data_IF_538058576550
#
_entry.id   IF_538058576550
#
_cell.length_a   1.000
_cell.length_b   1.000
_cell.length_c   1.000
_cell.angle_alpha   90.00
_cell.angle_beta   90.00
_cell.angle_gamma   90.00
#
_symmetry.space_group_name_H-M   'P 1'
#
loop_
_entity.id
_entity.type
_entity.pdbx_description
1 polymer ?
#
# COMPACT_ATOMS: atom_id res chain seq x y z
N UNK A 1 -17.19 -57.96 -44.85
CA UNK A 1 -18.42 -57.75 -45.44
C UNK A 1 -18.75 -55.97 -45.04
N UNK A 2 -17.74 -55.19 -46.25
CA UNK A 2 -18.35 -54.83 -47.27
C UNK A 2 -18.95 -53.31 -47.06
N UNK A 3 -18.32 -52.23 -47.47
CA UNK A 3 -18.01 -51.81 -48.51
C UNK A 3 -19.30 -50.99 -48.97
N UNK A 4 -19.21 -49.45 -49.43
CA UNK A 4 -19.67 -48.91 -50.22
C UNK A 4 -21.27 -48.81 -50.57
N UNK A 5 -21.93 -47.78 -50.67
CA UNK A 5 -21.77 -46.64 -51.96
C UNK A 5 -22.91 -45.45 -51.94
N UNK A 6 -22.03 -44.17 -52.25
CA UNK A 6 -22.24 -43.21 -53.25
C UNK A 6 -24.09 -42.66 -53.21
N UNK A 7 -24.36 -41.22 -52.71
CA UNK A 7 -24.61 -40.43 -54.37
C UNK A 7 -24.55 -39.29 -54.06
N UNK A 8 -24.37 -38.01 -54.32
CA UNK A 8 -23.96 -37.62 -55.82
C UNK A 8 -23.24 -35.98 -55.76
N UNK A 9 -22.66 -35.51 -56.33
CA UNK A 9 -22.06 -34.28 -56.42
C UNK A 9 -22.89 -33.58 -57.68
N UNK A 10 -22.04 -31.94 -58.61
CA UNK A 10 -21.33 -31.16 -57.98
C UNK A 10 -22.03 -29.81 -58.02
N UNK A 11 -21.48 -28.51 -57.68
CA UNK A 11 -21.54 -27.21 -58.43
C UNK A 11 -20.32 -26.39 -58.02
N UNK A 12 -20.13 -25.97 -59.03
CA UNK A 12 -18.83 -25.31 -59.24
C UNK A 12 -19.07 -24.22 -59.37
N UNK A 13 -18.45 -23.17 -57.91
CA UNK A 13 -18.13 -21.98 -58.39
C UNK A 13 -16.63 -21.59 -57.75
N UNK A 14 -16.42 -21.26 -59.29
CA UNK A 14 -14.73 -20.95 -59.44
C UNK A 14 -15.18 -19.47 -59.06
N UNK A 15 -14.11 -19.12 -57.91
CA UNK A 15 -13.73 -17.69 -57.72
C UNK A 15 -12.18 -17.94 -57.41
N UNK A 16 -11.32 -17.50 -58.64
CA UNK A 16 -10.11 -17.48 -58.44
C UNK A 16 -9.31 -16.30 -57.18
N UNK A 17 -8.18 -16.73 -56.54
CA UNK A 17 -7.05 -15.64 -55.96
C UNK A 17 -7.66 -15.43 -54.78
N UNK A 18 -7.61 -15.46 -53.29
CA UNK A 18 -7.34 -15.18 -52.46
C UNK A 18 -6.02 -16.12 -51.09
N UNK A 19 -5.40 -16.20 -51.15
CA UNK A 19 -4.48 -17.28 -50.68
C UNK A 19 -3.39 -15.96 -49.91
N UNK A 20 -3.30 -14.55 -50.11
CA UNK A 20 -2.58 -13.94 -49.76
C UNK A 20 -3.03 -13.13 -48.34
N UNK A 21 -4.30 -13.18 -47.48
CA UNK A 21 -4.98 -11.99 -46.97
C UNK A 21 -4.84 -12.75 -45.19
N UNK A 22 -4.32 -14.13 -45.31
CA UNK A 22 -4.70 -14.87 -43.44
C UNK A 22 -3.27 -14.73 -42.91
N UNK A 23 -2.23 -13.85 -43.52
CA UNK A 23 -1.01 -14.00 -42.98
C UNK A 23 -0.82 -12.03 -42.46
N UNK A 24 -1.91 -11.49 -42.25
CA UNK A 24 -1.77 -9.79 -41.19
C UNK A 24 -2.77 -9.97 -39.78
N UNK A 25 -4.03 -11.05 -40.20
CA UNK A 25 -5.29 -10.72 -39.08
C UNK A 25 -4.81 -11.02 -37.60
N UNK A 26 -3.95 -12.37 -37.35
CA UNK A 26 -3.80 -12.59 -36.08
C UNK A 26 -2.96 -11.62 -35.34
N UNK A 27 -1.34 -11.12 -36.10
CA UNK A 27 -1.19 -9.88 -35.48
C UNK A 27 -1.62 -9.07 -34.99
N UNK A 28 -2.55 -8.39 -36.43
CA UNK A 28 -3.33 -7.09 -36.07
C UNK A 28 -4.55 -7.20 -34.96
N UNK A 29 -4.80 -8.62 -34.93
CA UNK A 29 -6.16 -9.37 -33.73
C UNK A 29 -5.35 -8.68 -31.99
N UNK A 30 -4.11 -9.06 -32.15
CA UNK A 30 -3.61 -8.43 -31.13
C UNK A 30 -3.19 -7.63 -30.57
N UNK A 31 -2.79 -6.89 -31.65
CA UNK A 31 -2.80 -5.32 -31.18
C UNK A 31 -4.44 -4.63 -31.06
N UNK A 32 -5.12 -5.01 -31.64
CA UNK A 32 -6.55 -4.88 -31.44
C UNK A 32 -7.06 -5.10 -29.82
N UNK A 33 -6.63 -6.10 -29.29
CA UNK A 33 -6.66 -6.95 -28.20
C UNK A 33 -6.11 -5.88 -27.14
N UNK A 34 -4.76 -5.59 -27.02
CA UNK A 34 -4.34 -4.72 -26.28
C UNK A 34 -4.68 -3.14 -26.31
N UNK A 35 -5.80 -2.91 -27.59
CA UNK A 35 -5.89 -1.73 -27.33
C UNK A 35 -7.52 -1.53 -26.71
N UNK A 36 -8.40 -2.31 -27.01
CA UNK A 36 -9.42 -3.18 -26.21
C UNK A 36 -8.84 -2.87 -24.59
N UNK A 37 -7.73 -3.99 -24.25
CA UNK A 37 -7.51 -3.59 -22.43
C UNK A 37 -7.09 -2.22 -21.92
N UNK A 38 -6.52 -1.54 -23.09
CA UNK A 38 -6.17 0.08 -22.57
C UNK A 38 -7.45 0.97 -22.24
N UNK A 39 -8.07 0.93 -23.04
CA UNK A 39 -9.52 1.49 -23.20
C UNK A 39 -9.99 1.19 -22.37
N UNK A 40 -10.43 -0.21 -21.87
CA UNK A 40 -11.03 -0.89 -20.66
C UNK A 40 -10.29 -0.08 -19.26
N UNK A 41 -9.15 -0.02 -18.93
CA UNK A 41 -8.20 0.55 -17.78
C UNK A 41 -8.12 1.74 -18.02
N UNK A 42 -8.33 2.71 -18.92
CA UNK A 42 -8.75 4.32 -18.57
C UNK A 42 -10.28 4.55 -18.48
N UNK A 43 -11.42 3.74 -18.92
CA UNK A 43 -12.19 3.78 -18.47
C UNK A 43 -12.31 3.88 -17.01
N UNK A 44 -11.72 2.69 -16.09
CA UNK A 44 -11.59 2.18 -14.93
C UNK A 44 -10.87 2.98 -13.79
N UNK A 45 -9.98 3.87 -14.44
CA UNK A 45 -9.37 4.69 -14.09
C UNK A 45 -10.04 6.02 -13.76
N UNK A 46 -10.37 6.58 -14.77
CA UNK A 46 -11.57 7.59 -15.04
C UNK A 46 -12.47 7.82 -14.12
N UNK A 47 -13.29 6.19 -14.08
CA UNK A 47 -13.99 5.89 -13.09
C UNK A 47 -13.94 6.03 -11.72
N UNK A 48 -13.00 5.66 -11.11
CA UNK A 48 -12.33 5.84 -9.63
C UNK A 48 -11.60 6.95 -9.58
N UNK A 49 -11.17 8.16 -10.56
CA UNK A 49 -10.91 9.62 -10.29
C UNK A 49 -12.38 10.30 -9.93
N UNK A 50 -13.31 10.10 -10.34
CA UNK A 50 -14.52 10.74 -9.77
C UNK A 50 -14.93 10.47 -8.46
N UNK A 51 -14.64 9.13 -7.80
CA UNK A 51 -14.81 9.08 -6.37
C UNK A 51 -13.87 9.54 -5.26
N UNK A 52 -12.78 10.45 -5.93
CA UNK A 52 -12.26 11.19 -5.04
C UNK A 52 -11.29 10.72 -4.12
N UNK A 53 -11.09 9.47 -4.45
CA UNK A 53 -10.26 8.75 -3.43
C UNK A 53 -9.32 8.40 -3.81
N UNK A 54 -7.73 9.01 -3.94
CA UNK A 54 -6.88 8.81 -3.69
C UNK A 54 -6.68 7.22 -4.08
N UNK A 55 -7.17 6.19 -4.20
CA UNK A 55 -6.93 4.84 -4.29
C UNK A 55 -5.36 4.40 -4.45
N UNK A 56 -4.43 3.69 -3.33
CA UNK A 56 -3.14 3.31 -4.03
C UNK A 56 -2.69 2.90 -5.71
N UNK A 57 -4.32 2.18 -5.95
CA UNK A 57 -3.96 1.19 -7.18
C UNK A 57 -4.34 2.43 -8.49
N UNK A 58 -4.34 3.59 -8.26
CA UNK A 58 -3.93 4.87 -8.89
C UNK A 58 -2.43 4.42 -10.21
N UNK A 59 -1.62 4.62 -9.16
CA UNK A 59 -0.34 4.14 -10.01
C UNK A 59 -0.39 2.94 -10.90
N UNK A 60 -0.78 1.69 -9.81
CA UNK A 60 -0.91 0.33 -10.92
C UNK A 60 -1.46 0.55 -12.12
N UNK A 61 -2.93 1.41 -12.32
CA UNK A 61 -3.85 1.70 -13.55
C UNK A 61 -2.80 2.38 -14.46
N UNK A 62 -2.23 3.59 -13.98
CA UNK A 62 -1.01 4.49 -15.19
C UNK A 62 0.26 3.31 -15.25
N UNK A 63 0.75 2.37 -14.56
CA UNK A 63 1.80 1.88 -14.87
C UNK A 63 1.14 0.77 -15.87
N UNK A 64 0.06 0.03 -15.57
CA UNK A 64 -0.77 -1.07 -16.13
C UNK A 64 -1.00 -0.44 -18.10
N UNK A 65 -1.15 0.96 -17.91
CA UNK A 65 -1.94 1.51 -19.08
C UNK A 65 0.07 1.32 -20.26
N UNK A 66 0.87 2.05 -19.29
CA UNK A 66 2.28 2.33 -19.79
C UNK A 66 2.32 0.98 -20.59
N UNK A 67 2.47 -0.34 -19.80
CA UNK A 67 3.29 -1.27 -20.27
C UNK A 67 2.40 -1.86 -21.58
N UNK A 68 0.87 -2.00 -21.63
CA UNK A 68 0.13 -1.89 -23.04
C UNK A 68 0.49 -1.06 -23.85
N UNK A 69 0.83 0.25 -23.74
CA UNK A 69 0.64 1.18 -25.09
C UNK A 69 2.27 0.58 -25.42
N UNK A 70 3.60 -0.24 -24.70
CA UNK A 70 4.71 -0.64 -25.05
C UNK A 70 4.55 -2.04 -25.81
N UNK A 71 3.62 -2.64 -25.17
CA UNK A 71 3.31 -3.61 -26.22
C UNK A 71 2.58 -3.79 -27.53
N UNK A 72 1.34 -2.74 -27.39
CA UNK A 72 1.01 -2.02 -28.94
C UNK A 72 2.46 -1.49 -29.94
N UNK A 73 2.86 -0.62 -29.26
CA UNK A 73 4.14 -0.13 -29.90
C UNK A 73 4.94 -1.12 -30.47
N UNK A 74 5.72 -2.29 -29.43
CA UNK A 74 6.52 -3.32 -29.90
C UNK A 74 5.83 -4.50 -31.10
N UNK A 75 4.45 -4.54 -30.97
CA UNK A 75 3.80 -5.97 -32.01
C UNK A 75 3.51 -4.87 -33.47
N UNK A 76 3.26 -3.63 -33.59
CA UNK A 76 3.07 -2.75 -34.83
C UNK A 76 4.59 -2.75 -35.19
N UNK A 77 5.60 -2.16 -34.43
CA UNK A 77 6.52 -2.23 -35.43
C UNK A 77 6.99 -3.64 -35.80
N UNK A 78 6.55 -4.82 -35.17
CA UNK A 78 7.06 -6.64 -35.71
C UNK A 78 6.27 -6.15 -36.87
N UNK A 79 4.61 -5.67 -36.73
CA UNK A 79 4.25 -6.07 -38.20
C UNK A 79 4.78 -5.23 -39.35
N UNK A 80 5.29 -3.78 -38.60
CA UNK A 80 6.08 -2.85 -39.85
C UNK A 80 7.23 -3.89 -40.66
N UNK A 81 7.80 -4.72 -40.14
CA UNK A 81 9.10 -5.12 -40.45
C UNK A 81 9.54 -5.73 -41.55
N UNK A 82 8.52 -6.48 -42.09
CA UNK A 82 7.79 -7.54 -43.21
C UNK A 82 7.37 -6.69 -44.64
N UNK A 83 7.40 -5.60 -44.63
CA UNK A 83 6.82 -4.65 -45.83
C UNK A 83 7.91 -4.50 -46.64
N UNK A 84 9.27 -3.95 -46.42
CA UNK A 84 10.47 -3.56 -47.41
C UNK A 84 11.34 -4.95 -47.68
N UNK A 85 10.61 -5.27 -48.43
CA UNK A 85 11.70 -6.30 -49.54
C UNK A 85 11.96 -5.83 -50.87
N UNK A 86 12.91 -5.08 -51.06
CA UNK A 86 13.26 -4.75 -52.46
C UNK A 86 13.49 -6.00 -53.70
N UNK A 87 13.05 -6.09 -54.62
CA UNK A 87 13.11 -7.37 -54.90
C UNK A 87 14.71 -7.51 -55.63
N UNK A 88 15.26 -8.57 -55.28
CA UNK A 88 16.63 -8.85 -55.38
C UNK A 88 16.25 -9.92 -56.90
N UNK A 89 16.60 -9.22 -57.55
CA UNK A 89 16.71 -9.95 -58.86
C UNK A 89 17.50 -11.30 -58.80
N UNK A 90 17.15 -12.35 -59.84
CA UNK A 90 18.25 -13.15 -59.98
C UNK A 90 19.54 -12.81 -61.48
N UNK A 91 20.55 -12.39 -60.63
CA UNK A 91 21.75 -12.52 -61.68
C UNK A 91 21.63 -13.59 -62.51
N UNK A 92 21.81 -13.35 -63.87
CA UNK A 92 22.32 -14.42 -64.63
C UNK A 92 23.61 -14.51 -65.35
N UNK A 93 24.46 -15.55 -64.92
CA UNK A 93 25.89 -15.32 -64.94
C UNK A 93 25.88 -16.03 -67.26
N UNK A 94 26.27 -14.83 -67.55
CA UNK A 94 27.02 -15.01 -69.01
C UNK A 94 28.28 -15.91 -69.27
N UNK A 95 27.85 -17.10 -69.22
CA UNK A 95 28.98 -18.21 -69.44
C UNK A 95 29.63 -17.91 -71.25
N UNK A 96 30.39 -17.61 -71.65
CA UNK A 96 32.08 -17.56 -72.76
C UNK A 96 31.68 -18.93 -73.10
N UNK A 97 32.09 -18.80 -74.54
CA UNK A 97 32.08 -20.01 -75.65
C UNK A 97 33.04 -20.43 -76.38
N UNK A 98 33.19 -21.46 -76.60
CA UNK A 98 33.94 -21.35 -77.29
C UNK A 98 33.61 -21.93 -79.33
N UNK A 99 33.29 -21.48 -80.44
CA UNK A 99 32.92 -21.92 -81.37
C UNK A 99 33.87 -22.57 -81.98
N UNK A 100 33.73 -23.88 -83.27
CA UNK A 100 34.83 -24.36 -84.05
C UNK A 100 34.06 -25.02 -85.10
N UNK A 101 33.70 -24.30 -86.34
CA UNK A 101 34.30 -25.01 -87.18
C UNK A 101 33.72 -24.18 -88.90
N UNK A 102 34.57 -23.87 -90.19
CA UNK A 102 34.14 -23.76 -91.45
C UNK A 102 33.47 -22.81 -92.13
N UNK A 103 33.55 -22.35 -92.31
CA UNK A 103 33.95 -21.97 -93.79
C UNK A 103 34.40 -20.63 -94.59
N UNK A 104 35.76 -21.33 -95.24
CA UNK A 104 35.95 -19.70 -96.36
C UNK A 104 35.06 -19.39 -97.28
N UNK A 105 35.05 -17.79 -97.65
CA UNK A 105 34.89 -17.00 -98.53
C UNK A 105 35.35 -15.64 -98.33
N UNK A 106 35.73 -14.84 -99.51
CA UNK A 106 36.60 -13.71 -99.60
C UNK A 106 35.58 -12.36 -99.50
N UNK A 107 35.19 -12.70 -98.11
CA UNK A 107 34.93 -11.00 -97.32
C UNK A 107 35.26 -10.48 -96.32
N UNK A 108 36.66 -11.34 -95.81
CA UNK A 108 36.66 -11.34 -94.36
C UNK A 108 37.36 -9.35 -94.41
N UNK A 109 37.49 -8.58 -94.97
CA UNK A 109 37.73 -7.20 -94.78
C UNK A 109 37.41 -6.85 -94.18
N UNK A 110 35.86 -7.21 -94.96
CA UNK A 110 34.21 -5.91 -94.53
C UNK A 110 33.69 -6.81 -92.79
N UNK A 111 33.71 -7.85 -93.08
CA UNK A 111 32.99 -8.46 -91.31
C UNK A 111 34.34 -7.77 -90.55
N UNK A 112 35.31 -7.91 -90.88
CA UNK A 112 36.20 -7.35 -89.72
C UNK A 112 36.00 -6.08 -89.31
N UNK A 113 35.78 -4.90 -90.29
CA UNK A 113 35.55 -3.79 -90.07
C UNK A 113 34.24 -3.53 -89.57
N UNK A 114 33.37 -4.06 -89.63
CA UNK A 114 31.78 -3.41 -88.84
C UNK A 114 32.00 -4.74 -87.45
N UNK A 115 32.60 -5.56 -87.08
CA UNK A 115 33.13 -6.39 -86.01
C UNK A 115 34.00 -5.23 -85.33
N UNK A 116 34.68 -4.52 -85.53
CA UNK A 116 35.56 -2.92 -85.31
C UNK A 116 34.58 -2.23 -85.06
N UNK A 117 33.37 -1.99 -85.84
CA UNK A 117 33.05 -0.69 -85.53
C UNK A 117 31.66 -1.16 -84.01
N UNK A 118 31.23 -2.27 -84.56
CA UNK A 118 30.64 -2.54 -83.20
C UNK A 118 31.54 -2.78 -82.26
N UNK A 119 32.57 -2.95 -81.86
CA UNK A 119 33.45 -3.19 -80.54
C UNK A 119 33.49 -1.67 -79.94
N UNK A 120 33.79 -0.97 -81.02
CA UNK A 120 34.37 0.46 -81.02
C UNK A 120 32.52 1.25 -80.11
N UNK A 121 31.43 0.63 -80.61
CA UNK A 121 30.45 1.11 -80.19
C UNK A 121 29.78 0.73 -78.94
N UNK A 122 30.34 -0.48 -78.64
CA UNK A 122 30.29 -0.89 -76.99
C UNK A 122 31.05 -0.89 -75.98
N UNK A 123 32.30 -0.43 -76.70
CA UNK A 123 33.23 0.45 -75.59
C UNK A 123 33.22 1.80 -75.66
N UNK A 124 32.94 2.32 -76.48
CA UNK A 124 32.08 3.80 -75.76
C UNK A 124 30.72 3.75 -74.95
N UNK A 125 29.93 2.90 -75.21
CA UNK A 125 28.66 2.68 -74.36
C UNK A 125 29.31 2.40 -73.15
N UNK A 126 30.05 1.31 -72.61
CA UNK A 126 30.85 0.83 -71.99
C UNK A 126 31.54 1.95 -70.99
N UNK A 127 32.54 3.00 -71.61
CA UNK A 127 32.89 4.15 -71.27
C UNK A 127 31.29 4.93 -70.26
N UNK A 128 30.51 5.22 -70.87
CA UNK A 128 29.64 6.23 -70.78
C UNK A 128 28.80 5.83 -69.45
N UNK A 129 28.61 4.24 -69.38
CA UNK A 129 27.99 3.67 -68.57
C UNK A 129 28.85 3.69 -67.33
N UNK A 130 29.73 3.58 -67.44
CA UNK A 130 31.16 3.87 -66.34
C UNK A 130 31.06 5.21 -65.84
N UNK A 131 31.44 6.21 -66.57
CA UNK A 131 31.28 7.66 -66.31
C UNK A 131 29.67 8.06 -65.58
N UNK A 132 28.58 7.23 -65.74
CA UNK A 132 27.28 7.48 -65.04
C UNK A 132 27.88 7.40 -63.59
N UNK A 133 28.33 5.99 -63.41
CA UNK A 133 28.33 4.80 -62.00
C UNK A 133 29.19 5.76 -61.42
N UNK A 134 30.31 6.39 -61.73
CA UNK A 134 31.82 7.21 -60.99
C UNK A 134 30.75 8.48 -60.49
N UNK A 135 30.09 8.84 -61.66
CA UNK A 135 29.21 10.39 -60.87
C UNK A 135 27.99 10.09 -60.11
N UNK A 136 27.55 8.93 -60.17
CA UNK A 136 26.54 8.44 -59.29
C UNK A 136 27.34 8.38 -57.80
N UNK A 137 28.03 7.00 -57.86
CA UNK A 137 28.83 7.09 -56.93
C UNK A 137 29.58 7.91 -55.70
N UNK A 138 29.73 9.07 -56.82
CA UNK A 138 30.36 10.22 -56.33
C UNK A 138 29.04 11.13 -55.44
N UNK A 139 27.64 11.17 -55.42
CA UNK A 139 26.83 11.66 -55.28
C UNK A 139 26.33 11.15 -53.80
N UNK A 140 26.09 9.95 -53.94
CA UNK A 140 25.85 8.61 -52.69
C UNK A 140 27.15 8.74 -51.84
N UNK A 141 28.34 8.95 -51.98
CA UNK A 141 29.31 9.35 -51.32
C UNK A 141 29.43 10.85 -50.67
N UNK A 142 28.86 11.76 -51.17
CA UNK A 142 28.57 13.14 -50.58
C UNK A 142 27.37 13.06 -49.67
N UNK A 143 26.35 12.32 -49.72
CA UNK A 143 25.10 12.24 -49.03
C UNK A 143 25.06 11.15 -47.82
N UNK A 144 26.19 10.24 -48.27
CA UNK A 144 26.98 9.40 -46.77
C UNK A 144 27.20 9.82 -45.40
N UNK A 145 27.97 11.27 -46.31
CA UNK A 145 29.44 12.25 -45.59
C UNK A 145 28.08 13.14 -44.83
N UNK A 146 27.70 13.71 -45.44
CA UNK A 146 26.33 14.61 -44.57
C UNK A 146 25.58 14.01 -43.89
N UNK A 147 25.00 12.59 -43.91
CA UNK A 147 24.32 11.65 -42.67
C UNK A 147 25.28 11.62 -41.74
N UNK A 148 26.22 11.10 -42.19
CA UNK A 148 27.93 10.97 -40.74
C UNK A 148 28.03 12.48 -39.58
N UNK A 149 27.98 13.05 -41.11
CA UNK A 149 28.51 14.36 -39.71
C UNK A 149 26.83 15.14 -39.10
N UNK A 150 25.54 14.28 -39.50
CA UNK A 150 24.45 14.55 -39.07
C UNK A 150 24.78 13.96 -37.88
N UNK A 151 24.75 12.67 -37.82
CA UNK A 151 24.98 11.96 -36.51
C UNK A 151 25.80 11.89 -35.95
N UNK A 152 26.79 12.53 -36.73
CA UNK A 152 27.97 12.16 -35.44
C UNK A 152 27.94 13.98 -34.40
N UNK A 153 27.18 14.65 -35.27
CA UNK A 153 26.51 15.85 -34.51
C UNK A 153 25.56 15.38 -33.36
N UNK A 154 24.43 14.63 -33.70
CA UNK A 154 23.27 14.49 -32.93
C UNK A 154 24.10 13.15 -31.91
N UNK A 155 25.01 12.86 -31.78
CA UNK A 155 25.82 12.08 -30.29
C UNK A 155 26.59 12.99 -29.68
N UNK A 156 26.94 14.11 -30.11
CA UNK A 156 27.79 15.21 -29.36
C UNK A 156 26.40 15.76 -28.28
N UNK A 157 25.22 16.09 -29.19
CA UNK A 157 24.33 16.74 -28.39
C UNK A 157 23.57 15.95 -27.65
N UNK A 158 23.69 14.58 -27.59
CA UNK A 158 22.93 13.37 -26.47
C UNK A 158 24.11 13.41 -25.37
N UNK A 159 25.51 13.19 -25.95
CA UNK A 159 26.69 13.09 -25.18
C UNK A 159 26.83 14.73 -24.04
N UNK A 160 26.34 15.64 -24.28
CA UNK A 160 26.45 16.76 -23.34
C UNK A 160 25.22 16.54 -22.18
N UNK A 161 23.94 16.52 -23.63
CA UNK A 161 22.61 16.28 -22.14
C UNK A 161 23.01 14.88 -21.16
N UNK A 162 23.75 14.02 -21.65
CA UNK A 162 24.30 12.67 -20.44
C UNK A 162 24.64 13.28 -19.18
N UNK A 163 26.18 14.53 -19.75
CA UNK A 163 26.68 14.87 -18.82
C UNK A 163 26.40 16.24 -17.76
N UNK A 164 24.89 16.91 -18.40
CA UNK A 164 24.71 17.88 -17.59
C UNK A 164 23.52 16.68 -16.85
N UNK A 165 23.07 16.05 -16.97
CA UNK A 165 22.18 15.11 -16.10
C UNK A 165 22.77 14.17 -15.08
N UNK A 166 24.43 13.83 -15.49
CA UNK A 166 25.38 13.43 -14.37
C UNK A 166 25.75 14.44 -13.27
N UNK A 167 25.73 15.64 -13.80
CA UNK A 167 26.41 16.86 -13.06
C UNK A 167 24.95 16.95 -11.73
N UNK A 168 23.71 16.93 -12.29
CA UNK A 168 22.78 17.38 -12.14
C UNK A 168 22.38 15.86 -10.62
N UNK A 169 22.85 14.67 -11.04
CA UNK A 169 22.72 13.64 -10.24
C UNK A 169 23.72 13.94 -9.14
N UNK A 170 24.75 14.77 -9.52
CA UNK A 170 26.14 14.54 -8.33
C UNK A 170 26.12 15.40 -7.62
N UNK A 171 24.94 16.46 -8.41
CA UNK A 171 24.78 17.72 -6.87
C UNK A 171 23.20 17.12 -6.16
N UNK A 172 22.82 16.50 -6.35
CA UNK A 172 21.30 15.63 -6.26
C UNK A 172 21.64 14.31 -4.62
N UNK A 173 22.91 14.00 -4.97
CA UNK A 173 23.65 13.14 -4.26
C UNK A 173 24.38 13.59 -2.89
N UNK A 174 24.97 14.86 -3.40
CA UNK A 174 25.31 15.63 -2.44
C UNK A 174 24.76 16.36 -0.78
N UNK A 175 23.46 16.64 -1.68
CA UNK A 175 21.98 17.03 -0.86
C UNK A 175 21.85 15.98 -0.21
N UNK A 176 21.41 14.99 -1.29
CA UNK A 176 20.76 13.68 -0.28
C UNK A 176 22.05 13.60 1.25
N UNK A 177 22.86 13.09 0.91
CA UNK A 177 24.10 13.31 1.55
C UNK A 177 24.26 14.30 2.83
N UNK A 178 23.99 15.42 2.98
CA UNK A 178 24.12 16.34 3.33
C UNK A 178 22.71 16.50 4.31
N UNK A 179 21.41 16.18 3.75
CA UNK A 179 20.75 15.67 4.40
C UNK A 179 20.89 14.71 5.31
N UNK A 180 21.42 13.54 5.12
CA UNK A 180 21.15 12.57 5.82
C UNK A 180 21.97 12.82 7.13
N UNK A 181 23.63 13.61 7.25
CA UNK A 181 24.10 13.81 8.42
C UNK A 181 23.31 14.95 8.90
N UNK A 182 22.57 15.58 8.36
CA UNK A 182 22.11 16.86 9.28
C UNK A 182 20.88 16.21 10.27
N UNK A 183 20.50 14.80 9.63
CA UNK A 183 19.45 14.27 10.07
C UNK A 183 20.40 13.33 10.95
N UNK A 184 20.74 12.83 11.07
CA UNK A 184 21.98 11.97 12.26
C UNK A 184 22.62 12.92 13.25
N UNK A 185 22.42 14.02 13.18
CA UNK A 185 23.38 15.08 14.19
C UNK A 185 22.00 15.61 14.78
N UNK A 186 21.12 15.89 13.95
CA UNK A 186 19.97 15.71 15.20
C UNK A 186 19.03 15.04 15.75
N UNK A 187 18.91 13.72 15.26
CA UNK A 187 18.83 12.40 15.87
C UNK A 187 19.44 12.33 16.99
N UNK A 188 20.69 12.67 17.37
CA UNK A 188 22.13 11.81 18.26
C UNK A 188 21.50 13.40 19.16
N UNK A 189 21.36 14.26 18.73
CA UNK A 189 21.09 15.27 19.94
C UNK A 189 19.95 15.43 20.95
N UNK A 190 18.43 15.63 19.71
CA UNK A 190 17.08 15.12 20.47
C UNK A 190 17.09 13.70 20.85
N UNK A 191 17.11 12.70 19.97
CA UNK A 191 16.68 11.40 20.67
C UNK A 191 17.71 11.05 22.11
N UNK A 192 18.64 11.18 22.58
CA UNK A 192 19.47 11.12 23.94
C UNK A 192 18.50 11.54 25.22
N UNK A 193 18.28 13.10 24.93
CA UNK A 193 17.78 14.53 25.86
C UNK A 193 16.22 14.12 25.88
N UNK A 194 15.54 14.15 24.84
CA UNK A 194 13.93 13.78 24.75
C UNK A 194 13.53 12.91 25.44
N UNK A 195 14.52 11.65 25.33
CA UNK A 195 13.65 10.15 25.32
C UNK A 195 14.19 10.10 26.99
N UNK A 196 15.18 10.44 27.47
CA UNK A 196 15.03 10.68 29.10
C UNK A 196 14.28 11.76 29.79
N UNK A 197 14.27 12.65 29.04
CA UNK A 197 12.99 13.49 29.89
C UNK A 197 11.57 12.93 29.54
N UNK A 198 11.26 12.21 28.59
CA UNK A 198 10.21 11.28 28.46
C UNK A 198 9.81 10.27 29.26
N UNK A 199 11.16 9.48 29.54
CA UNK A 199 11.33 8.11 30.74
C UNK A 199 11.11 8.93 31.78
N UNK A 200 11.47 10.19 32.00
CA UNK A 200 11.57 10.75 33.80
C UNK A 200 10.32 11.12 34.20
N UNK A 201 9.64 11.82 33.10
CA UNK A 201 8.50 11.73 33.38
C UNK A 201 7.02 10.92 33.38
N UNK A 202 7.54 10.24 32.38
CA UNK A 202 6.41 8.81 32.90
C UNK A 202 6.72 7.98 33.88
N UNK A 203 8.02 7.84 34.49
CA UNK A 203 8.32 7.50 35.88
C UNK A 203 7.41 7.86 36.73
N UNK A 204 7.65 9.67 36.97
CA UNK A 204 7.05 10.39 37.89
C UNK A 204 5.53 10.33 37.62
N UNK A 205 5.17 10.32 36.72
CA UNK A 205 3.53 10.19 36.69
C UNK A 205 3.20 8.47 37.01
N UNK A 206 3.84 7.32 36.81
CA UNK A 206 3.39 6.14 37.50
C UNK A 206 3.37 6.29 38.56
N UNK A 207 4.49 6.62 39.30
CA UNK A 207 4.61 7.10 40.74
C UNK A 207 3.41 7.76 41.46
N UNK A 208 2.96 9.11 40.83
CA UNK A 208 1.90 9.47 41.16
C UNK A 208 0.86 8.61 40.94
N UNK A 209 0.35 7.94 39.83
CA UNK A 209 -0.79 6.98 40.16
C UNK A 209 -1.10 6.04 40.92
N UNK A 210 0.66 5.25 41.17
CA UNK A 210 0.49 4.04 42.28
C UNK A 210 0.65 4.96 43.72
N UNK A 211 0.76 5.95 44.14
CA UNK A 211 0.52 6.74 45.26
C UNK A 211 -1.41 7.16 45.27
N UNK A 212 -1.75 7.55 44.20
CA UNK A 212 -3.35 8.06 44.17
C UNK A 212 -3.84 6.94 44.27
N UNK A 213 -3.86 5.63 43.55
CA UNK A 213 -4.29 4.26 43.53
C UNK A 213 -4.41 3.65 44.94
N UNK A 214 -3.18 3.52 45.90
CA UNK A 214 -2.77 3.19 47.06
C UNK A 214 -3.81 3.69 48.28
N UNK A 215 -3.71 5.37 47.49
CA UNK A 215 -4.92 6.18 48.34
C UNK A 215 -6.50 5.92 48.28
N UNK A 216 -6.55 5.36 47.01
CA UNK A 216 -8.07 4.97 47.35
C UNK A 216 -8.37 3.70 47.61
N UNK A 217 -7.35 2.88 48.08
CA UNK A 217 -7.68 1.10 48.39
C UNK A 217 -7.70 1.63 49.72
N UNK A 218 -6.59 2.67 50.49
CA UNK A 218 -7.15 2.91 51.83
C UNK A 218 -8.53 3.70 52.12
N UNK A 219 -8.73 4.27 51.64
CA UNK A 219 -9.87 5.15 51.64
C UNK A 219 -11.13 4.41 51.55
N UNK A 220 -11.14 3.41 50.79
CA UNK A 220 -11.88 2.28 50.34
C UNK A 220 -12.11 1.42 51.45
N UNK A 221 -10.96 1.24 52.16
CA UNK A 221 -10.68 -0.10 53.44
C UNK A 221 -11.57 1.11 54.65
N UNK A 222 -11.54 2.09 54.99
CA UNK A 222 -11.87 3.17 56.02
C UNK A 222 -13.72 3.00 55.91
N UNK A 223 -13.58 3.09 54.62
CA UNK A 223 -15.08 3.65 54.62
C UNK A 223 -15.84 2.47 54.60
N UNK A 224 -15.23 1.23 54.24
CA UNK A 224 -15.73 -0.23 54.90
C UNK A 224 -15.68 -0.65 56.11
N UNK A 225 -15.00 -0.54 56.95
CA UNK A 225 -15.05 -0.18 58.30
C UNK A 225 -15.76 0.76 58.78
N UNK A 226 -15.50 2.12 58.41
CA UNK A 226 -16.99 2.52 58.87
C UNK A 226 -18.19 2.12 58.71
N UNK A 227 -18.77 1.41 57.65
CA UNK A 227 -20.05 1.22 57.72
C UNK A 227 -20.22 0.06 58.35
N UNK A 228 -18.98 -1.13 58.35
CA UNK A 228 -19.15 -1.98 59.42
C UNK A 228 -19.36 -1.39 60.96
N UNK A 229 -18.98 -0.63 61.17
CA UNK A 229 -18.83 -0.28 62.48
C UNK A 229 -20.67 0.44 62.85
N UNK A 230 -20.89 1.26 61.69
CA UNK A 230 -22.17 1.90 61.54
C UNK A 230 -23.55 0.82 61.80
N UNK A 231 -23.19 -0.45 60.79
CA UNK A 231 -23.83 -1.46 61.06
C UNK A 231 -24.43 -2.22 62.80
N UNK A 232 -23.18 -2.47 63.20
CA UNK A 232 -23.31 -2.72 64.54
C UNK A 232 -23.61 -2.02 65.44
N UNK A 233 -22.54 -0.77 65.55
CA UNK A 233 -23.88 0.61 66.10
C UNK A 233 -24.96 0.97 65.92
N UNK A 234 -25.86 0.71 64.74
CA UNK A 234 -27.36 0.39 64.98
C UNK A 234 -28.05 -0.72 65.22
N UNK A 235 -27.52 -1.47 64.64
CA UNK A 235 -27.56 -3.01 65.91
C UNK A 235 -27.83 -2.85 66.82
N UNK A 236 -26.73 -2.02 67.75
CA UNK A 236 -26.83 -2.06 69.28
C UNK A 236 -27.58 -0.87 69.74
N UNK A 237 -28.42 0.63 69.13
CA UNK A 237 -29.10 1.09 69.58
C UNK A 237 -30.42 1.01 69.24
N UNK A 238 -30.72 -0.32 68.06
CA UNK A 238 -32.39 -0.93 67.89
C UNK A 238 -32.06 -2.01 69.64
N UNK A 239 -31.18 -2.43 69.57
CA UNK A 239 -31.62 -3.59 70.84
C UNK A 239 -31.84 -3.09 71.92
N UNK A 240 -30.71 -1.87 72.44
CA UNK A 240 -31.19 -0.97 73.54
C UNK A 240 -32.61 -0.36 73.37
N UNK A 241 -32.44 0.54 72.14
CA UNK A 241 -34.48 1.31 71.79
C UNK A 241 -35.44 -0.22 72.38
N UNK A 242 -35.50 -1.19 71.95
CA UNK A 242 -36.31 -2.42 72.27
C UNK A 242 -36.31 -1.89 73.75
N UNK A 243 -35.26 -2.48 74.72
CA UNK A 243 -35.23 -2.32 76.17
C UNK A 243 -35.74 -1.17 76.65
N UNK A 244 -35.43 -0.11 76.26
CA UNK A 244 -36.02 0.92 76.75
C UNK A 244 -37.58 1.49 76.67
N UNK A 245 -37.77 0.65 75.39
CA UNK A 245 -39.55 0.97 75.24
C UNK A 245 -40.12 -0.09 75.66
N UNK A 246 -39.61 -1.32 76.07
CA UNK A 246 -40.32 -2.57 77.42
C UNK A 246 -40.07 -2.02 78.77
N UNK A 247 -38.80 -1.12 79.43
CA UNK A 247 -39.02 -0.61 80.27
C UNK A 247 -40.16 0.80 80.73
N UNK A 248 -40.53 0.97 79.29
CA UNK A 248 -41.04 2.61 79.62
C UNK A 248 -42.86 2.17 79.59
N UNK A 249 -42.86 1.19 78.78
CA UNK A 249 -44.33 0.38 79.12
C UNK A 249 -44.47 -0.19 80.56
N UNK A 250 -43.31 -1.04 81.09
CA UNK A 250 -43.74 -1.44 82.57
C UNK A 250 -44.07 -0.20 83.47
N UNK A 251 -43.11 0.92 83.14
CA UNK A 251 -43.43 1.97 84.36
C UNK A 251 -44.88 2.46 84.07
N UNK A 252 -45.54 2.68 82.78
CA UNK A 252 -46.60 2.61 82.52
C UNK A 252 -47.75 1.84 83.27
N UNK A 253 -47.62 0.69 82.97
CA UNK A 253 -48.48 -0.45 83.85
C UNK A 253 -48.28 0.46 84.80
N UNK A 254 -47.21 0.47 85.74
CA UNK A 254 -46.98 0.53 87.17
C UNK A 254 -48.03 1.82 87.97
N UNK A 255 -47.87 2.60 86.96
CA UNK A 255 -48.05 4.14 87.00
C UNK A 255 -49.84 3.71 87.37
N UNK A 256 -50.00 3.12 86.17
CA UNK A 256 -51.63 2.76 86.13
C UNK A 256 -52.42 2.32 87.47
N UNK A 257 -51.67 1.56 87.57
CA UNK A 257 -52.03 0.42 89.16
C UNK A 257 -52.02 0.99 90.05
N UNK A 258 -50.71 2.06 90.24
CA UNK A 258 -50.55 3.04 91.26
C UNK A 258 -52.13 3.93 91.60
N UNK A 259 -53.23 4.61 90.33
CA UNK A 259 -54.66 5.23 90.11
C UNK A 259 -55.44 4.44 90.93
N UNK A 260 -55.34 2.97 90.72
CA UNK A 260 -56.53 2.30 91.40
C UNK A 260 -56.53 1.33 92.75
N UNK A 261 -56.76 2.23 93.68
CA UNK A 261 -56.84 1.51 94.98
C UNK A 261 -56.84 0.48 95.67
N UNK A 262 -56.12 -0.55 95.38
CA UNK A 262 -56.19 -1.80 96.80
C UNK A 262 -55.53 -2.53 96.72
N UNK A 263 -54.30 -2.94 97.99
CA UNK A 263 -53.17 -4.02 98.71
C UNK A 263 -52.01 -3.08 98.21
N UNK A 264 -51.76 -1.82 98.44
CA UNK A 264 -50.74 -1.75 97.82
C UNK A 264 -49.44 -1.52 98.26
N UNK A 265 -48.88 -2.33 99.14
CA UNK A 265 -47.62 -1.76 99.46
C UNK A 265 -46.69 -2.74 99.13
N UNK A 266 -47.23 -4.16 99.09
CA UNK A 266 -45.87 -5.33 98.64
C UNK A 266 -45.96 -5.23 97.12
N UNK A 267 -46.61 -4.91 96.22
CA UNK A 267 -46.67 -4.59 94.82
C UNK A 267 -45.76 -3.66 94.20
N UNK A 268 -45.88 -2.82 94.96
CA UNK A 268 -45.20 -1.67 95.03
C UNK A 268 -43.54 -2.21 95.22
N UNK A 269 -43.34 -2.49 96.26
CA UNK A 269 -41.90 -3.04 97.03
C UNK A 269 -41.15 -3.94 95.95
N UNK A 270 -42.17 -4.87 95.20
CA UNK A 270 -41.85 -5.85 94.26
C UNK A 270 -41.34 -5.02 92.90
N UNK A 271 -42.42 -4.13 92.43
CA UNK A 271 -41.97 -3.27 91.43
C UNK A 271 -40.88 -2.78 91.29
N UNK A 272 -40.41 -1.91 92.80
CA UNK A 272 -39.27 -1.36 92.92
C UNK A 272 -38.12 -2.40 92.88
N UNK A 273 -38.54 -3.04 93.02
CA UNK A 273 -36.79 -4.00 93.60
C UNK A 273 -36.78 -4.65 92.15
N UNK A 274 -37.96 -4.53 90.98
CA UNK A 274 -37.86 -5.12 89.37
C UNK A 274 -36.88 -3.67 88.68
N UNK A 275 -37.24 -2.78 89.16
CA UNK A 275 -37.34 -1.61 88.35
C UNK A 275 -35.71 -1.22 88.71
N UNK A 276 -35.09 -0.90 89.60
CA UNK A 276 -33.89 -1.25 90.31
C UNK A 276 -32.80 -2.39 89.60
N UNK A 277 -33.20 -4.05 89.15
CA UNK A 277 -32.73 -4.41 88.48
C UNK A 277 -32.67 -4.36 87.48
N UNK A 278 -33.54 -3.78 86.69
CA UNK A 278 -33.71 -2.93 85.50
C UNK A 278 -32.55 -2.21 85.02
N UNK A 279 -33.05 -0.92 85.74
CA UNK A 279 -31.72 -0.02 85.93
C UNK A 279 -30.36 -0.39 85.88
N UNK A 280 -29.91 -1.28 86.37
CA UNK A 280 -28.58 -2.38 87.14
C UNK A 280 -28.11 -3.01 85.89
N UNK A 281 -29.02 -3.43 84.99
CA UNK A 281 -28.92 -3.96 83.85
C UNK A 281 -28.74 -3.19 82.57
N UNK A 282 -29.12 -1.93 82.66
CA UNK A 282 -28.77 -0.90 81.92
C UNK A 282 -27.61 -0.26 81.70
N UNK A 283 -27.06 0.35 83.24
CA UNK A 283 -25.43 -0.09 83.24
C UNK A 283 -24.43 -0.43 83.21
N UNK A 284 -24.89 -2.07 83.22
CA UNK A 284 -23.87 -3.50 83.01
C UNK A 284 -23.56 -2.52 81.29
N UNK A 285 -25.02 -2.52 80.75
CA UNK A 285 -25.15 -2.84 79.20
C UNK A 285 -23.29 -1.48 78.80
N UNK A 286 -23.83 -0.21 79.40
CA UNK A 286 -23.18 0.55 79.20
C UNK A 286 -21.76 0.67 79.15
N UNK A 287 -21.40 0.36 80.22
CA UNK A 287 -19.99 -0.14 80.62
C UNK A 287 -19.34 -1.48 79.47
N UNK A 288 -20.56 -2.33 78.72
CA UNK A 288 -19.87 -3.36 77.72
C UNK A 288 -19.87 -2.47 76.63
N UNK A 289 -20.62 -1.36 76.25
CA UNK A 289 -20.47 -0.85 74.72
C UNK A 289 -19.64 0.91 74.73
N UNK A 290 -19.28 1.26 75.81
CA UNK A 290 -18.34 2.15 75.62
C UNK A 290 -16.75 1.93 75.71
N UNK A 291 -16.22 0.63 76.02
CA UNK A 291 -14.93 0.25 75.73
C UNK A 291 -14.98 0.45 74.15
N UNK A 292 -15.20 0.17 73.08
CA UNK A 292 -14.97 -0.25 71.65
C UNK A 292 -14.36 0.92 71.19
N UNK A 293 -14.45 2.35 71.38
CA UNK A 293 -14.52 3.65 70.77
C UNK A 293 -12.91 4.29 70.87
N UNK A 294 -12.00 3.90 71.74
CA UNK A 294 -10.97 4.65 72.21
C UNK A 294 -9.86 4.77 71.52
N UNK A 295 -9.35 3.31 71.04
CA UNK A 295 -8.47 3.70 70.02
C UNK A 295 -8.19 3.21 68.54
N UNK A 296 -8.18 4.49 67.97
CA UNK A 296 -7.46 4.38 66.65
C UNK A 296 -8.10 5.95 66.08
N UNK A 297 -7.25 6.76 66.45
CA UNK A 297 -6.72 8.15 66.04
C UNK A 297 -5.04 8.48 66.08
N UNK A 298 -4.65 7.88 65.29
CA UNK A 298 -2.98 7.95 65.15
C UNK A 298 -2.85 9.12 63.75
N UNK A 299 -3.16 10.48 63.78
CA UNK A 299 -2.70 11.49 63.49
C UNK A 299 -1.52 11.41 62.73
N UNK A 300 -1.86 10.88 61.36
CA UNK A 300 -0.71 11.31 59.87
C UNK A 300 -0.58 12.82 60.02
N UNK A 301 1.09 12.90 61.17
CA UNK A 301 1.49 14.83 60.25
C UNK A 301 2.21 14.57 58.72
N UNK A 302 1.62 14.99 58.10
CA UNK A 302 2.43 15.54 56.74
C UNK A 302 2.54 16.70 56.79
N UNK A 303 4.38 16.76 57.30
CA UNK A 303 4.39 18.01 57.15
C UNK A 303 5.17 18.12 55.09
N UNK A 304 4.82 18.94 54.63
CA UNK A 304 5.47 20.17 53.02
C UNK A 304 6.35 19.21 52.50
#
# INVERSE_FOLDING_TARGET
MSKLRDKRPPELTATSTNTQQNYDDAALEGVAANVKLLLKLIQDHKDACKTQRNDGKRMLRVAGMMTIIDMVRTRIQKCQSFGTKRAEFPRSSPVQSPNKDKRLSDSTTNDDKESLKRELSATLAARKSLEIMCSSLGKEKEIMMGELTKKAHELAEMEEHINHLKAQNETLLEKVHECAEVHKEEEKEKETQGTIELQEHNKSLSKQLLKLLDEYRSMKRKLKDAHEENTVMQSTIEETGVKVSCSLEKIRNYRQHLTTESDEIVDIEEGMTELEHMLKCFELNEKRNGKKGGEHVKKTHIQS
#
